data_IF_547019321731
#
_entry.id   IF_547019321731
#
_cell.length_a   1.000
_cell.length_b   1.000
_cell.length_c   1.000
_cell.angle_alpha   90.00
_cell.angle_beta   90.00
_cell.angle_gamma   90.00
#
_symmetry.space_group_name_H-M   'P 1'
#
loop_
_entity.id
_entity.type
_entity.pdbx_description
1 polymer ?
#
# COMPACT_ATOMS: atom_id res chain seq x y z
N UNK A 1 18.56 -40.41 13.98
CA UNK A 1 17.01 -40.52 13.56
C UNK A 1 16.80 -39.23 13.67
N UNK A 2 16.81 -38.18 13.42
CA UNK A 2 16.83 -36.56 13.49
C UNK A 2 15.48 -36.50 14.32
N UNK A 3 15.42 -35.73 15.09
CA UNK A 3 13.93 -35.50 16.00
C UNK A 3 13.20 -34.68 15.01
N UNK A 4 12.04 -35.03 15.15
CA UNK A 4 10.65 -34.84 14.47
C UNK A 4 10.12 -33.30 14.91
N UNK A 5 10.06 -32.57 13.85
CA UNK A 5 9.82 -31.18 14.39
C UNK A 5 8.73 -31.27 14.93
N UNK A 6 8.12 -30.64 16.27
CA UNK A 6 6.82 -30.13 16.74
C UNK A 6 6.02 -30.03 15.55
N UNK A 7 5.11 -30.28 15.50
CA UNK A 7 3.88 -29.62 14.51
C UNK A 7 3.72 -28.18 14.84
N UNK A 8 3.69 -27.65 14.06
CA UNK A 8 3.04 -26.16 14.19
C UNK A 8 1.60 -26.04 14.73
N UNK A 9 1.40 -25.08 15.65
CA UNK A 9 -0.46 -25.01 16.06
C UNK A 9 -1.31 -24.73 14.49
N UNK A 10 -1.91 -24.74 14.33
CA UNK A 10 -3.19 -24.44 13.42
C UNK A 10 -2.65 -23.56 12.64
N UNK A 11 -3.06 -22.22 13.17
CA UNK A 11 -2.51 -20.75 13.17
C UNK A 11 -1.40 -20.59 12.79
N UNK A 12 -0.22 -20.72 12.97
CA UNK A 12 1.14 -20.32 12.79
C UNK A 12 1.45 -21.25 11.15
N UNK A 13 0.95 -22.57 11.38
CA UNK A 13 1.29 -23.39 9.93
C UNK A 13 0.61 -22.64 8.80
N UNK A 14 -1.03 -21.71 9.10
CA UNK A 14 -1.93 -20.88 8.05
C UNK A 14 -0.76 -19.93 7.67
N UNK A 15 0.34 -19.28 8.59
CA UNK A 15 0.69 -18.12 8.39
C UNK A 15 1.86 -18.36 7.61
N UNK A 16 2.47 -19.89 7.80
CA UNK A 16 3.59 -20.03 7.33
C UNK A 16 3.64 -20.39 5.97
N UNK A 17 2.64 -21.14 5.46
CA UNK A 17 2.06 -21.44 4.26
C UNK A 17 1.50 -20.24 3.52
N UNK A 18 1.04 -19.43 3.82
CA UNK A 18 0.66 -17.77 3.41
C UNK A 18 1.93 -16.97 2.99
N UNK A 19 3.01 -16.82 4.02
CA UNK A 19 4.39 -16.55 3.47
C UNK A 19 4.90 -16.84 2.41
N UNK A 20 4.75 -18.44 2.52
CA UNK A 20 5.41 -19.28 0.88
C UNK A 20 4.97 -18.79 0.04
N UNK A 21 3.15 -18.73 -0.31
CA UNK A 21 2.68 -18.76 -1.11
C UNK A 21 2.81 -17.15 -2.00
N UNK A 22 2.81 -16.33 -1.10
CA UNK A 22 3.03 -14.37 -1.75
C UNK A 22 3.75 -14.49 -2.40
N UNK A 23 5.00 -14.61 -2.08
CA UNK A 23 6.09 -14.54 -3.34
C UNK A 23 5.90 -15.02 -4.71
N UNK A 24 5.57 -16.36 -4.69
CA UNK A 24 4.90 -17.15 -6.09
C UNK A 24 3.67 -16.75 -6.58
N UNK A 25 2.57 -16.51 -5.78
CA UNK A 25 1.58 -15.47 -6.23
C UNK A 25 1.87 -14.10 -6.73
N UNK A 26 2.71 -13.30 -6.56
CA UNK A 26 3.48 -12.10 -7.11
C UNK A 26 4.06 -12.60 -8.29
N UNK A 27 4.97 -13.89 -8.71
CA UNK A 27 5.64 -13.86 -9.75
C UNK A 27 4.77 -14.49 -10.54
N UNK A 28 3.99 -15.73 -10.17
CA UNK A 28 3.10 -16.46 -11.50
C UNK A 28 1.92 -16.52 -11.45
N UNK A 29 1.38 -15.20 -10.98
CA UNK A 29 -0.08 -15.25 -10.06
C UNK A 29 -1.18 -16.55 -10.05
N UNK A 30 -2.20 -16.75 -10.94
CA UNK A 30 -3.12 -17.81 -10.99
C UNK A 30 -2.20 -19.12 -11.65
N UNK A 31 -1.38 -19.12 -12.66
CA UNK A 31 -0.84 -20.26 -12.63
C UNK A 31 0.55 -21.17 -11.75
N UNK A 32 0.96 -20.23 -10.45
CA UNK A 32 1.20 -20.98 -9.57
C UNK A 32 0.09 -22.48 -8.80
N UNK A 33 1.02 -23.59 -8.70
CA UNK A 33 0.54 -24.96 -7.87
C UNK A 33 0.07 -24.88 -6.96
N UNK A 34 -0.84 -25.40 -5.99
CA UNK A 34 -0.40 -26.09 -4.72
C UNK A 34 0.74 -26.54 -4.46
N UNK A 35 1.35 -27.61 -5.24
CA UNK A 35 2.26 -28.52 -5.03
C UNK A 35 3.84 -27.57 -5.13
N UNK A 36 3.84 -26.48 -5.83
CA UNK A 36 4.94 -25.18 -5.93
C UNK A 36 4.63 -24.53 -4.83
N UNK A 37 3.91 -23.90 -3.95
CA UNK A 37 3.56 -23.87 -2.89
C UNK A 37 3.57 -24.69 -1.57
N UNK A 38 3.36 -25.75 -1.55
CA UNK A 38 4.06 -26.70 -0.83
C UNK A 38 5.37 -26.87 -0.75
N UNK A 39 6.27 -27.40 -1.64
CA UNK A 39 7.74 -27.52 -1.87
C UNK A 39 7.79 -26.09 -1.12
N UNK A 40 7.30 -25.19 -1.65
CA UNK A 40 8.26 -23.94 -0.71
C UNK A 40 8.19 -23.88 0.67
N UNK A 41 6.57 -24.18 1.11
CA UNK A 41 6.80 -23.72 2.45
C UNK A 41 7.24 -24.99 3.09
N UNK A 42 7.77 -26.28 2.51
CA UNK A 42 8.62 -27.49 2.56
C UNK A 42 7.43 -28.61 3.76
N UNK A 43 5.94 -28.31 2.78
CA UNK A 43 4.97 -29.29 3.62
C UNK A 43 4.62 -30.20 2.39
N UNK A 44 3.71 -31.30 2.84
CA UNK A 44 3.03 -32.26 2.00
C UNK A 44 1.90 -31.31 1.49
N UNK A 45 1.37 -31.12 0.09
CA UNK A 45 0.62 -30.84 -0.84
C UNK A 45 -1.04 -30.73 0.01
N UNK A 46 -1.28 -32.07 0.71
CA UNK A 46 -2.56 -32.40 1.88
C UNK A 46 -2.36 -31.20 2.39
N UNK A 47 -1.50 -30.61 2.78
CA UNK A 47 -1.34 -29.69 4.31
C UNK A 47 -1.96 -28.67 3.65
N UNK A 48 -1.61 -28.18 2.43
CA UNK A 48 -2.52 -26.96 2.11
C UNK A 48 -4.03 -27.53 2.07
N UNK A 49 -4.85 -28.12 0.94
CA UNK A 49 -5.85 -28.73 1.11
C UNK A 49 -6.96 -28.75 2.82
N UNK A 50 -5.67 -29.32 3.67
CA UNK A 50 -6.55 -29.09 5.03
C UNK A 50 -6.29 -27.90 5.71
N UNK A 51 -5.03 -27.01 5.47
CA UNK A 51 -5.22 -26.02 6.11
C UNK A 51 -6.53 -24.68 5.50
N UNK A 52 -6.55 -24.86 4.06
CA UNK A 52 -7.31 -23.67 3.14
C UNK A 52 -8.91 -24.57 2.36
N UNK A 53 -8.73 -25.68 2.53
CA UNK A 53 -9.50 -26.53 1.73
C UNK A 53 -9.29 -26.62 0.09
N UNK A 54 -9.20 -25.27 -0.27
CA UNK A 54 -8.93 -25.15 -1.63
C UNK A 54 -8.14 -23.86 -1.94
N UNK A 55 -7.37 -24.35 -3.29
CA UNK A 55 -6.20 -23.56 -4.18
C UNK A 55 -7.09 -21.85 -3.75
N UNK A 56 -8.45 -21.29 -4.32
CA UNK A 56 -8.73 -19.87 -4.53
C UNK A 56 -8.96 -19.69 -2.68
N UNK A 57 -9.30 -20.09 -1.70
CA UNK A 57 -9.55 -20.00 -0.48
C UNK A 57 -7.90 -19.61 -0.04
N UNK A 58 -6.80 -20.17 -0.35
CA UNK A 58 -5.80 -20.00 0.18
C UNK A 58 -5.23 -18.73 -0.65
N UNK A 59 -5.73 -18.35 -2.08
CA UNK A 59 -5.35 -17.32 -3.11
C UNK A 59 -6.04 -15.94 -1.69
N UNK A 60 -7.74 -16.30 -1.66
CA UNK A 60 -8.02 -15.25 -1.12
C UNK A 60 -7.65 -14.85 0.31
N UNK A 61 -7.08 -15.95 1.00
CA UNK A 61 -6.41 -15.87 2.47
C UNK A 61 -4.85 -14.69 2.14
N UNK A 62 -4.26 -15.22 1.31
CA UNK A 62 -2.67 -14.79 0.59
C UNK A 62 -3.09 -13.48 0.47
N UNK A 63 -4.51 -12.68 -0.61
CA UNK A 63 -4.98 -11.53 -0.45
C UNK A 63 -5.46 -10.63 0.82
N UNK A 64 -6.13 -11.02 1.97
CA UNK A 64 -6.35 -10.99 2.75
C UNK A 64 -4.91 -10.51 3.89
N UNK A 65 -4.04 -11.25 3.76
CA UNK A 65 -2.51 -11.11 4.16
C UNK A 65 -2.17 -9.68 3.37
N UNK A 66 -1.86 -9.64 2.50
CA UNK A 66 -1.10 -9.02 1.72
C UNK A 66 -1.78 -7.09 1.73
N UNK A 67 -3.56 -7.11 2.19
CA UNK A 67 -4.00 -6.22 2.46
C UNK A 67 -4.00 -5.71 3.87
N UNK A 68 -3.60 -6.53 4.93
CA UNK A 68 -3.59 -6.27 6.11
C UNK A 68 -2.42 -5.01 6.64
N UNK A 69 -2.81 -4.03 7.17
CA UNK A 69 -2.15 -2.51 7.09
C UNK A 69 -0.89 -2.78 8.65
N UNK A 70 -0.65 -4.10 9.20
CA UNK A 70 -0.41 -4.02 10.07
C UNK A 70 1.64 -3.81 10.31
N UNK A 71 1.68 -4.54 9.10
CA UNK A 71 3.45 -4.13 8.94
C UNK A 71 3.70 -2.74 8.81
N UNK A 72 2.35 -2.08 7.66
CA UNK A 72 2.51 -0.42 7.29
C UNK A 72 2.65 0.56 9.17
N UNK A 73 1.66 -0.08 9.89
CA UNK A 73 1.38 0.76 10.78
C UNK A 73 2.34 0.31 11.74
N UNK A 74 3.21 -0.33 11.88
CA UNK A 74 4.43 -0.85 12.38
C UNK A 74 6.05 -0.33 11.97
N UNK A 75 5.93 -0.13 10.73
CA UNK A 75 7.08 0.34 10.20
C UNK A 75 6.33 2.35 10.26
N UNK A 76 5.38 2.79 9.90
CA UNK A 76 5.32 3.92 10.94
C UNK A 76 5.51 4.43 12.14
N UNK A 77 5.72 3.36 13.09
CA UNK A 77 5.42 3.78 14.26
C UNK A 77 6.86 3.52 14.43
N UNK A 78 7.93 3.05 13.71
CA UNK A 78 9.37 3.07 14.03
C UNK A 78 9.75 4.29 13.07
N UNK A 79 9.40 5.71 12.56
CA UNK A 79 10.00 6.48 11.57
C UNK A 79 10.55 7.18 13.20
N UNK A 80 11.78 7.86 12.80
CA UNK A 80 11.93 8.99 13.16
C UNK A 80 11.43 10.26 13.82
N UNK A 81 10.93 10.45 14.96
CA UNK A 81 10.20 11.69 15.33
C UNK A 81 11.03 12.76 15.47
N UNK A 82 12.54 12.75 15.63
CA UNK A 82 13.00 13.83 15.65
C UNK A 82 13.64 14.76 14.36
N UNK A 83 13.32 13.59 12.92
CA UNK A 83 13.03 14.73 11.43
C UNK A 83 12.29 15.62 11.80
N UNK A 84 12.82 16.46 10.83
CA UNK A 84 12.04 17.92 10.14
C UNK A 84 10.64 17.21 10.06
N UNK A 85 9.84 17.87 9.52
CA UNK A 85 7.85 17.47 9.39
C UNK A 85 7.89 16.85 7.76
N UNK A 86 8.89 17.94 6.98
CA UNK A 86 8.99 17.19 5.17
C UNK A 86 9.46 15.71 5.27
N UNK A 87 10.92 15.44 5.94
CA UNK A 87 11.36 14.35 5.94
C UNK A 87 11.44 13.22 6.28
N UNK A 88 10.25 13.46 7.51
CA UNK A 88 9.74 11.86 8.20
C UNK A 88 8.09 12.02 7.56
N UNK A 89 7.57 12.71 6.99
CA UNK A 89 6.55 13.01 5.84
C UNK A 89 6.62 11.84 4.88
N UNK A 90 7.86 12.41 4.21
CA UNK A 90 9.19 11.66 2.72
C UNK A 90 8.70 10.01 3.24
N UNK A 91 9.53 10.12 4.28
CA UNK A 91 10.00 8.24 4.55
C UNK A 91 8.53 7.53 4.91
N UNK A 92 7.52 8.31 5.78
CA UNK A 92 6.06 7.90 5.84
C UNK A 92 5.51 7.64 4.49
N UNK A 93 5.53 8.19 3.76
CA UNK A 93 4.88 8.29 1.63
C UNK A 93 5.68 6.92 1.41
N UNK A 94 7.23 6.78 1.46
CA UNK A 94 7.68 5.80 0.55
C UNK A 94 7.29 4.16 1.52
N UNK A 95 7.31 3.98 2.71
CA UNK A 95 7.08 3.12 3.28
C UNK A 95 5.60 2.49 2.72
N UNK A 96 4.75 3.22 2.42
CA UNK A 96 3.41 3.78 1.99
C UNK A 96 3.24 3.54 0.81
N UNK A 97 4.43 3.91 -0.29
CA UNK A 97 4.37 3.46 -1.56
C UNK A 97 4.42 2.17 -1.51
N UNK A 98 5.44 1.71 -1.10
CA UNK A 98 6.50 0.07 -1.17
C UNK A 98 5.22 -0.80 -0.70
N UNK A 99 4.58 -0.74 0.13
CA UNK A 99 3.44 -1.50 0.59
C UNK A 99 2.41 -1.44 -0.89
N UNK A 100 2.12 0.15 -1.46
CA UNK A 100 0.64 -0.33 -2.75
C UNK A 100 1.33 -1.18 -3.90
N UNK A 101 2.96 -0.66 -4.05
CA UNK A 101 3.33 -1.37 -4.98
C UNK A 101 3.53 -3.36 -4.83
N UNK A 102 3.54 -3.68 -3.72
CA UNK A 102 3.52 -5.29 -3.32
C UNK A 102 2.39 -5.71 -3.71
N UNK A 103 0.91 -4.73 -3.25
CA UNK A 103 -0.64 -4.95 -3.38
C UNK A 103 -0.56 -5.04 -4.63
N UNK A 104 -0.33 -4.03 -5.48
CA UNK A 104 -0.94 -3.87 -7.05
C UNK A 104 -0.11 -4.92 -7.64
N UNK A 105 0.93 -5.40 -7.43
CA UNK A 105 2.23 -6.14 -7.86
C UNK A 105 1.30 -7.47 -7.94
N UNK A 106 0.45 -8.01 -6.86
CA UNK A 106 -0.34 -9.10 -6.40
C UNK A 106 -1.44 -9.14 -6.90
N UNK A 107 -2.24 -7.64 -7.17
CA UNK A 107 -3.36 -7.72 -7.78
C UNK A 107 -3.27 -7.73 -9.33
N UNK A 108 -2.14 -7.81 -9.91
CA UNK A 108 -1.92 -7.56 -11.56
C UNK A 108 -1.58 -9.21 -11.80
N UNK A 109 -1.20 -9.40 -11.39
CA UNK A 109 -0.55 -11.22 -11.18
C UNK A 109 -1.39 -11.87 -10.86
N UNK A 110 -2.68 -11.90 -10.29
CA UNK A 110 -4.26 -12.40 -9.96
C UNK A 110 -4.70 -11.93 -10.97
N UNK A 111 -4.81 -11.41 -11.86
CA UNK A 111 -5.26 -10.30 -12.82
C UNK A 111 -6.85 -9.66 -12.54
N UNK A 112 -6.77 -9.60 -11.31
CA UNK A 112 -7.49 -8.70 -10.52
C UNK A 112 -7.87 -7.30 -10.52
N UNK A 113 -8.57 -6.75 -11.50
CA UNK A 113 -9.03 -5.63 -12.25
C UNK A 113 -9.81 -4.46 -11.24
N UNK A 114 -10.71 -5.38 -10.35
CA UNK A 114 -11.61 -4.54 -9.17
C UNK A 114 -11.09 -4.63 -7.56
N UNK A 115 -10.61 -4.23 -6.76
CA UNK A 115 -11.05 -4.63 -5.23
C UNK A 115 -11.57 -5.97 -4.69
N UNK A 116 -10.67 -6.91 -4.31
CA UNK A 116 -11.21 -7.82 -3.94
C UNK A 116 -12.57 -8.08 -3.41
N UNK A 117 -13.50 -8.26 -4.01
CA UNK A 117 -14.84 -8.25 -3.25
C UNK A 117 -14.88 -9.62 -2.21
N UNK A 118 -13.81 -9.49 -1.40
CA UNK A 118 -13.72 -11.35 -0.09
C UNK A 118 -15.03 -12.49 -0.27
N UNK A 119 -15.21 -12.68 -1.00
CA UNK A 119 -15.93 -14.01 -0.88
C UNK A 119 -16.87 -14.36 0.44
N UNK A 120 -15.49 -14.66 1.16
CA UNK A 120 -16.34 -14.93 2.26
C UNK A 120 -15.85 -13.93 3.68
N UNK A 121 -16.13 -13.21 3.22
CA UNK A 121 -16.05 -12.05 4.66
C UNK A 121 -17.21 -11.90 5.08
N UNK A 122 -17.01 -11.69 6.28
CA UNK A 122 -18.39 -11.27 7.53
C UNK A 122 -18.35 -9.67 7.37
N UNK A 123 -19.38 -9.42 7.89
CA UNK A 123 -19.39 -7.38 8.09
C UNK A 123 -18.24 -7.57 9.25
N UNK A 124 -18.12 -8.44 9.91
CA UNK A 124 -16.99 -8.16 11.10
C UNK A 124 -15.61 -8.18 10.40
N UNK A 125 -15.08 -8.98 9.12
CA UNK A 125 -13.96 -8.92 8.72
C UNK A 125 -14.03 -7.65 7.63
N UNK A 126 -15.26 -6.88 7.45
CA UNK A 126 -15.28 -5.30 7.36
C UNK A 126 -14.64 -4.35 8.18
N UNK A 127 -15.86 -4.90 9.13
CA UNK A 127 -15.61 -3.92 10.20
C UNK A 127 -13.98 -3.76 10.96
N UNK A 128 -13.50 -5.09 10.65
CA UNK A 128 -11.90 -5.22 11.21
C UNK A 128 -11.20 -4.99 10.59
N UNK A 129 -10.98 -4.77 9.18
CA UNK A 129 -10.76 -4.09 7.91
C UNK A 129 -10.39 -2.79 7.93
N UNK A 130 -11.77 -2.22 7.92
CA UNK A 130 -12.15 -0.61 8.60
C UNK A 130 -11.18 -0.11 9.28
N UNK A 131 -11.38 -0.65 10.76
CA UNK A 131 -10.73 -0.47 11.81
C UNK A 131 -9.18 -0.27 11.67
N UNK A 132 -8.24 -1.31 10.87
CA UNK A 132 -6.71 -1.57 10.79
C UNK A 132 -6.98 -0.15 9.64
N UNK A 133 -7.31 0.41 8.48
CA UNK A 133 -7.23 1.15 7.77
C UNK A 133 -6.92 2.57 8.81
N UNK A 134 -7.98 3.00 9.56
CA UNK A 134 -8.48 4.11 10.64
C UNK A 134 -6.99 3.54 11.31
N UNK A 135 -6.42 3.05 11.48
CA UNK A 135 -5.34 2.70 12.42
C UNK A 135 -4.03 3.22 11.68
N UNK A 136 -3.82 2.88 10.72
CA UNK A 136 -2.50 3.11 9.82
C UNK A 136 -2.90 4.34 9.39
N UNK A 137 -3.77 4.96 9.40
CA UNK A 137 -4.30 6.63 8.71
C UNK A 137 -3.62 7.22 10.24
N UNK A 138 -4.31 6.93 11.37
CA UNK A 138 -3.86 7.59 12.47
C UNK A 138 -2.39 7.15 13.27
N UNK A 139 -1.34 6.17 12.60
CA UNK A 139 -0.36 6.23 13.04
C UNK A 139 0.19 7.46 12.23
N UNK A 140 0.14 7.05 10.52
CA UNK A 140 0.60 8.41 10.12
C UNK A 140 0.49 9.92 10.22
N UNK A 141 -0.76 10.01 11.00
CA UNK A 141 -1.30 11.89 11.19
C UNK A 141 -0.75 11.42 12.88
N UNK A 142 0.07 10.65 13.40
CA UNK A 142 0.84 11.27 14.75
C UNK A 142 2.01 11.30 14.47
N UNK A 143 2.66 11.38 12.82
CA UNK A 143 3.76 11.79 12.47
C UNK A 143 4.01 13.48 12.32
N UNK A 144 2.59 13.57 11.58
CA UNK A 144 2.36 15.32 11.63
C UNK A 144 1.76 16.12 12.99
N UNK A 145 1.81 15.57 13.73
CA UNK A 145 1.10 15.82 15.04
C UNK A 145 2.16 17.12 15.62
N UNK A 146 2.61 16.41 16.11
CA UNK A 146 4.12 17.81 16.60
C UNK A 146 4.14 19.13 15.72
N UNK A 147 3.64 19.23 15.00
CA UNK A 147 4.21 20.45 13.69
C UNK A 147 2.68 21.04 13.17
N UNK A 148 1.61 20.25 13.77
CA UNK A 148 0.12 20.98 13.17
C UNK A 148 -0.22 22.23 12.94
N UNK A 149 0.60 22.73 13.83
CA UNK A 149 0.17 24.42 14.04
C UNK A 149 0.98 24.55 12.16
N UNK A 150 2.21 24.00 11.28
CA UNK A 150 2.40 24.64 10.30
C UNK A 150 1.63 23.77 9.32
N UNK A 151 0.27 23.13 9.33
CA UNK A 151 -0.18 22.32 8.66
C UNK A 151 -1.72 23.76 8.22
N UNK A 152 -2.11 24.14 6.85
CA UNK A 152 -3.29 24.18 7.05
C UNK A 152 -4.69 23.79 6.98
N UNK A 153 -4.59 22.32 7.04
CA UNK A 153 -5.66 21.05 7.78
C UNK A 153 -5.33 20.31 8.87
N UNK A 154 -6.27 19.82 9.31
CA UNK A 154 -6.29 18.79 10.54
C UNK A 154 -4.82 17.95 10.00
N UNK A 155 -4.14 17.24 10.83
CA UNK A 155 -3.17 15.73 10.30
C UNK A 155 -3.93 14.90 9.71
N UNK A 156 -5.51 14.67 10.52
CA UNK A 156 -5.95 13.55 9.46
C UNK A 156 -6.25 13.97 8.23
N UNK A 157 -6.87 14.87 7.88
CA UNK A 157 -7.02 15.38 6.46
C UNK A 157 -5.81 15.57 5.57
N UNK A 158 -4.73 16.03 5.93
CA UNK A 158 -3.48 15.49 5.14
C UNK A 158 -3.26 14.44 4.87
N UNK A 159 -3.10 13.71 5.68
CA UNK A 159 -2.56 12.04 5.45
C UNK A 159 -3.70 11.70 4.78
N UNK A 160 -4.87 11.77 4.59
CA UNK A 160 -6.45 11.82 3.96
C UNK A 160 -5.75 12.01 2.00
N UNK A 161 -5.79 13.28 1.94
CA UNK A 161 -4.72 14.03 0.79
C UNK A 161 -3.73 13.46 0.19
N UNK A 162 -2.72 13.24 1.25
CA UNK A 162 -1.29 12.58 0.72
C UNK A 162 -1.69 11.09 0.67
N UNK A 163 -2.42 10.24 0.67
CA UNK A 163 -2.20 9.00 0.64
C UNK A 163 -3.74 8.76 -1.12
N UNK A 164 -4.48 9.82 -1.20
CA UNK A 164 -4.94 9.91 -2.49
C UNK A 164 -4.07 9.76 -3.21
N UNK A 165 -2.94 11.10 -3.08
CA UNK A 165 -1.97 11.16 -4.42
C UNK A 165 -1.15 10.08 -4.21
N UNK A 166 -0.32 9.45 -3.38
CA UNK A 166 0.07 8.51 -3.27
C UNK A 166 -0.14 7.19 -4.08
N UNK A 167 -1.84 6.84 -3.30
CA UNK A 167 -2.55 5.89 -4.00
C UNK A 167 -2.05 6.08 -6.14
N UNK A 168 -2.88 7.07 -6.01
CA UNK A 168 -2.61 7.63 -7.69
C UNK A 168 -1.44 7.76 -7.96
N UNK A 169 -0.30 8.28 -7.64
CA UNK A 169 1.11 8.41 -8.28
C UNK A 169 2.01 6.65 -8.54
N UNK A 170 1.21 6.01 -7.32
CA UNK A 170 2.15 4.46 -7.44
C UNK A 170 1.16 3.50 -8.03
N UNK A 171 0.05 3.59 -8.60
CA UNK A 171 -0.83 3.13 -9.27
C UNK A 171 -0.71 2.76 -11.00
N UNK A 172 -0.35 1.88 -11.28
CA UNK A 172 0.40 1.63 -12.95
C UNK A 172 -0.37 2.19 -14.03
N UNK A 173 -1.45 1.95 -13.55
CA UNK A 173 -2.58 2.43 -14.83
C UNK A 173 -3.13 3.73 -14.60
N UNK A 174 -3.15 4.72 -13.75
CA UNK A 174 -3.40 6.00 -13.01
C UNK A 174 -2.57 6.76 -13.85
N UNK A 175 -0.74 6.25 -12.92
CA UNK A 175 0.28 7.00 -13.09
C UNK A 175 0.39 7.25 -14.76
N UNK A 176 -0.06 6.51 -15.11
CA UNK A 176 0.51 5.94 -16.97
C UNK A 176 1.90 5.95 -17.11
N UNK A 177 2.59 5.36 -16.30
CA UNK A 177 4.02 5.20 -16.09
C UNK A 177 5.10 6.07 -15.38
N UNK A 178 4.25 7.24 -15.13
CA UNK A 178 5.01 8.18 -14.80
C UNK A 178 4.67 7.95 -13.03
N UNK A 179 5.76 6.77 -12.16
CA UNK A 179 5.72 7.19 -10.40
C UNK A 179 5.96 8.11 -10.09
N UNK A 180 5.46 9.14 -9.13
CA UNK A 180 6.46 9.99 -8.56
C UNK A 180 7.17 9.45 -7.44
N UNK A 181 8.04 10.45 -7.43
CA UNK A 181 8.44 9.84 -5.96
C UNK A 181 8.30 10.23 -4.65
N UNK A 182 8.61 10.07 -3.62
CA UNK A 182 7.89 10.29 -2.15
C UNK A 182 8.07 11.88 -1.67
N UNK A 183 9.21 12.77 -2.49
CA UNK A 183 9.63 13.63 -2.20
C UNK A 183 8.62 14.72 -2.97
N UNK A 184 8.65 14.21 -4.48
CA UNK A 184 7.31 15.08 -5.38
C UNK A 184 6.17 15.10 -4.93
N UNK A 185 5.58 14.05 -4.48
CA UNK A 185 4.43 13.81 -3.42
C UNK A 185 4.10 14.66 -2.40
N UNK A 186 5.18 14.51 -1.50
CA UNK A 186 5.57 15.36 -0.31
C UNK A 186 5.83 17.09 -0.29
N UNK A 187 6.30 17.26 -1.89
CA UNK A 187 6.75 19.06 -2.07
C UNK A 187 5.50 19.02 -3.27
N UNK A 188 4.53 18.86 -3.59
CA UNK A 188 3.41 19.00 -3.87
C UNK A 188 2.02 19.04 -2.50
N UNK A 189 1.86 17.99 -1.94
CA UNK A 189 1.30 18.42 -0.41
C UNK A 189 1.08 19.72 0.39
N UNK A 190 2.66 19.60 0.24
CA UNK A 190 3.58 20.90 1.02
C UNK A 190 2.89 21.99 0.93
N UNK A 191 2.95 22.54 -0.65
CA UNK A 191 3.37 23.47 -1.60
C UNK A 191 1.84 24.32 -1.30
N UNK A 192 0.48 23.08 -1.21
CA UNK A 192 -0.99 23.43 -0.96
C UNK A 192 -1.31 23.34 0.23
N UNK A 193 -0.41 22.74 1.17
CA UNK A 193 -1.09 22.22 2.56
C UNK A 193 -0.49 22.75 3.47
N UNK A 194 0.84 23.64 3.37
CA UNK A 194 1.66 24.28 4.10
C UNK A 194 0.45 25.95 4.66
N UNK A 195 0.41 26.45 5.51
CA UNK A 195 0.47 27.84 6.04
C UNK A 195 1.43 28.56 5.23
N UNK A 196 0.96 29.43 4.48
CA UNK A 196 2.17 30.47 4.08
C UNK A 196 2.24 31.40 4.87
N UNK A 197 3.35 31.79 5.52
CA UNK A 197 3.82 32.81 6.00
C UNK A 197 3.31 34.09 5.27
N UNK A 198 2.27 35.03 6.09
CA UNK A 198 1.62 36.13 5.75
C UNK A 198 2.83 37.10 4.94
N UNK A 199 2.45 37.31 3.53
CA UNK A 199 3.43 38.47 3.25
C UNK A 199 4.06 37.94 1.44
N UNK A 200 3.48 36.74 1.30
CA UNK A 200 3.60 36.70 -0.45
C UNK A 200 2.27 35.27 -0.78
N UNK A 201 1.75 36.06 -1.74
CA UNK A 201 0.52 35.20 -2.18
C UNK A 201 1.80 34.13 -3.31
N UNK A 202 0.83 32.93 -3.72
CA UNK A 202 1.99 32.45 -4.47
C UNK A 202 1.10 33.47 -5.85
N UNK A 203 2.59 33.33 -7.09
CA UNK A 203 2.17 33.87 -8.13
C UNK A 203 1.35 33.01 -9.03
N UNK A 204 0.35 33.39 -9.19
CA UNK A 204 -0.54 32.65 -9.51
C UNK A 204 -0.62 32.24 -10.88
N UNK A 205 0.76 32.73 -11.89
CA UNK A 205 1.11 32.70 -12.71
C UNK A 205 1.96 30.98 -13.17
N UNK A 206 2.72 30.60 -11.76
CA UNK A 206 2.89 29.18 -11.91
C UNK A 206 2.32 27.98 -12.25
N UNK A 207 0.92 28.53 -11.21
CA UNK A 207 0.21 27.20 -11.31
C UNK A 207 -0.59 26.40 -12.77
N UNK A 208 -0.92 27.86 -13.66
CA UNK A 208 -1.75 27.65 -15.19
C UNK A 208 -0.67 27.54 -15.95
N UNK A 209 0.63 28.07 -15.77
CA UNK A 209 2.00 27.67 -16.77
C UNK A 209 1.75 25.79 -16.96
N UNK A 210 2.00 25.05 -15.96
CA UNK A 210 2.25 23.54 -15.84
C UNK A 210 0.51 23.11 -16.45
N UNK A 211 -0.71 23.53 -16.82
CA UNK A 211 -2.01 23.03 -17.26
C UNK A 211 -1.74 23.52 -18.42
N UNK A 212 -1.40 24.58 -18.53
CA UNK A 212 -1.47 25.14 -20.79
C UNK A 212 0.20 24.29 -21.43
N UNK A 213 1.09 24.09 -20.82
CA UNK A 213 1.91 23.07 -21.28
C UNK A 213 1.77 22.01 -22.07
N UNK A 214 1.21 21.44 -20.96
CA UNK A 214 0.32 19.94 -21.05
C UNK A 214 -0.36 19.26 -22.04
N UNK A 215 -1.04 20.47 -22.53
CA UNK A 215 -2.13 20.73 -23.82
C UNK A 215 -1.97 21.33 -25.14
N UNK A 216 -0.59 21.87 -25.22
CA UNK A 216 -0.26 21.96 -26.80
C UNK A 216 1.23 21.01 -27.28
N UNK A 217 0.93 20.02 -27.02
CA UNK A 217 1.94 19.08 -27.46
C UNK A 217 1.33 18.11 -28.21
N UNK A 218 -0.15 18.00 -28.59
CA UNK A 218 -1.04 17.04 -28.96
C UNK A 218 -1.76 17.39 -30.16
N UNK A 219 -1.50 18.93 -30.79
CA UNK A 219 -1.95 19.28 -31.94
C UNK A 219 -0.99 19.59 -33.25
N UNK A 220 -0.09 18.68 -33.14
CA UNK A 220 1.07 18.51 -34.57
C UNK A 220 1.27 17.28 -35.08
N UNK A 221 0.43 16.70 -35.93
CA UNK A 221 0.83 15.34 -36.50
C UNK A 221 -0.20 15.01 -37.22
N UNK A 222 -0.62 15.39 -38.02
CA UNK A 222 -1.88 14.66 -39.60
C UNK A 222 -1.41 16.27 -40.71
N UNK A 223 -0.26 16.06 -41.75
CA UNK A 223 -0.35 15.88 -43.10
C UNK A 223 0.49 15.05 -43.71
#
# INVERSE_FOLDING_TARGET
VSPRATPLPPEERRAAILAAALPLLEEFGTEVSTKQIAEAAGIAEGTIFRAFGSKDALVEAAMATAFDPSDLIHALEQVDRTLPLRERTVVAVEISQERLRRVFKLLFALRIRRPPEFKHSTPMDEARRKRQNDLANAAFADLLRPDADQLRLPPEDVVRMIGLLTFSATHPMVSGGHVLTAEEIVDFAFDGLRKHRTGQPPASEDIVGFALDGARHHDSGDD
#
